data_IF_827349762134
#
_entry.id   IF_827349762134
#
_cell.length_a   1.000
_cell.length_b   1.000
_cell.length_c   1.000
_cell.angle_alpha   90.00
_cell.angle_beta   90.00
_cell.angle_gamma   90.00
#
_symmetry.space_group_name_H-M   'P 1'
#
loop_
_entity.id
_entity.type
_entity.pdbx_description
1 polymer ?
#
# COMPACT_ATOMS: atom_id res chain seq x y z
N UNK A 1 12.45 17.02 -0.48
CA UNK A 1 13.24 15.90 -0.65
C UNK A 1 13.21 14.76 0.09
N UNK A 2 13.16 13.45 -0.72
CA UNK A 2 13.39 12.07 -0.51
C UNK A 2 14.39 11.50 0.48
N UNK A 3 13.94 10.61 1.26
CA UNK A 3 15.48 10.28 2.07
C UNK A 3 16.37 9.67 2.14
N UNK A 4 17.20 9.94 0.75
CA UNK A 4 18.22 8.59 0.29
C UNK A 4 19.10 8.94 0.97
N UNK A 5 19.55 9.81 1.81
CA UNK A 5 20.44 10.03 2.38
C UNK A 5 20.21 9.11 3.97
N UNK A 6 19.26 8.55 3.96
CA UNK A 6 18.90 7.59 5.36
C UNK A 6 19.54 6.23 5.01
N UNK A 7 20.03 5.39 4.02
CA UNK A 7 20.21 4.41 3.86
C UNK A 7 21.91 4.51 3.70
N UNK A 8 22.62 5.30 3.42
CA UNK A 8 24.13 5.70 4.19
C UNK A 8 24.66 5.88 5.95
N UNK A 9 23.52 6.81 6.25
CA UNK A 9 23.83 6.65 7.90
C UNK A 9 23.16 5.30 8.93
N UNK A 10 22.27 4.77 7.98
CA UNK A 10 21.77 3.67 8.95
C UNK A 10 23.35 2.32 8.82
N UNK A 11 23.62 2.70 7.96
CA UNK A 11 24.48 1.69 7.46
C UNK A 11 25.85 1.81 7.78
N UNK A 12 26.43 2.46 8.51
CA UNK A 12 27.28 3.13 9.04
C UNK A 12 27.05 2.49 11.01
N UNK A 13 25.32 2.93 11.31
CA UNK A 13 25.09 2.75 12.37
C UNK A 13 24.66 1.03 12.82
N UNK A 14 24.32 0.35 11.83
CA UNK A 14 24.12 -1.01 12.27
C UNK A 14 25.70 -1.86 12.02
N UNK A 15 27.07 -1.35 11.44
CA UNK A 15 28.30 -1.68 11.20
C UNK A 15 29.15 -1.79 12.71
N UNK A 16 28.78 -0.78 13.42
CA UNK A 16 29.05 -0.74 14.96
C UNK A 16 28.51 -1.59 16.25
N UNK A 17 26.94 -2.18 15.67
CA UNK A 17 26.59 -2.47 16.94
C UNK A 17 26.66 -3.75 17.52
N UNK A 18 26.70 -4.20 18.81
CA UNK A 18 27.07 -5.66 18.68
C UNK A 18 25.70 -6.27 18.80
N UNK A 19 25.91 -7.78 18.38
CA UNK A 19 24.70 -8.51 17.69
C UNK A 19 23.72 -8.78 18.38
N UNK A 20 23.90 -8.54 19.74
CA UNK A 20 22.51 -8.62 21.30
C UNK A 20 21.93 -7.70 20.91
N UNK A 21 22.36 -6.05 20.58
CA UNK A 21 21.43 -5.00 20.41
C UNK A 21 20.69 -5.06 19.23
N UNK A 22 21.17 -5.51 17.59
CA UNK A 22 20.77 -5.68 16.42
C UNK A 22 19.39 -6.66 16.84
N UNK A 23 19.60 -7.68 17.26
CA UNK A 23 18.53 -8.76 17.54
C UNK A 23 16.96 -8.03 18.02
N UNK A 24 17.58 -7.27 19.15
CA UNK A 24 16.55 -6.17 19.96
C UNK A 24 15.71 -5.46 19.01
N UNK A 25 16.65 -4.48 18.27
CA UNK A 25 16.44 -3.20 17.48
C UNK A 25 15.35 -4.24 16.00
N UNK A 26 15.94 -5.51 15.82
CA UNK A 26 15.20 -6.11 14.81
C UNK A 26 13.91 -6.90 15.54
N UNK A 27 13.68 -7.57 16.30
CA UNK A 27 12.51 -7.59 17.23
C UNK A 27 11.86 -6.75 16.93
N UNK A 28 11.98 -5.55 17.91
CA UNK A 28 10.68 -4.27 17.78
C UNK A 28 10.27 -3.76 16.75
N UNK A 29 11.00 -3.70 15.38
CA UNK A 29 10.79 -3.86 14.42
C UNK A 29 9.55 -4.18 13.99
N UNK A 30 10.02 -5.90 13.86
CA UNK A 30 9.18 -6.96 13.71
C UNK A 30 8.00 -6.63 13.83
N UNK A 31 7.57 -6.15 15.46
CA UNK A 31 6.67 -6.17 16.23
C UNK A 31 5.70 -4.98 15.66
N UNK A 32 6.13 -3.86 15.32
CA UNK A 32 6.08 -2.38 14.79
C UNK A 32 5.28 -2.11 13.48
N UNK A 33 5.92 -3.72 12.54
CA UNK A 33 5.26 -3.65 10.82
C UNK A 33 4.59 -4.98 10.83
N UNK A 34 4.66 -6.07 11.63
CA UNK A 34 3.91 -7.19 11.26
C UNK A 34 2.73 -7.44 12.35
N UNK A 35 1.26 -7.54 12.02
CA UNK A 35 -0.17 -7.68 12.25
C UNK A 35 0.39 -9.22 13.20
N UNK A 36 -0.14 -8.72 14.59
CA UNK A 36 -0.09 -10.04 15.77
C UNK A 36 -0.63 -11.05 15.15
N UNK A 37 -1.72 -11.19 14.02
CA UNK A 37 -2.05 -12.74 13.63
C UNK A 37 -0.72 -13.36 13.25
N UNK A 38 -0.25 -12.89 11.94
CA UNK A 38 1.09 -13.34 11.83
C UNK A 38 2.25 -14.06 12.49
N UNK A 39 2.30 -13.51 13.81
CA UNK A 39 3.45 -14.24 14.65
C UNK A 39 2.69 -15.54 15.43
N UNK A 40 1.52 -15.50 15.45
CA UNK A 40 1.13 -16.68 16.19
C UNK A 40 1.18 -18.11 15.29
N UNK A 41 1.62 -17.30 13.64
CA UNK A 41 1.76 -18.78 12.91
C UNK A 41 3.02 -19.06 13.06
N UNK A 42 4.21 -18.17 13.37
CA UNK A 42 5.40 -18.52 13.19
C UNK A 42 5.71 -19.42 15.21
N UNK A 43 5.00 -19.45 15.92
CA UNK A 43 5.54 -19.88 17.35
C UNK A 43 4.50 -21.27 17.48
N UNK A 44 4.31 -22.04 16.20
CA UNK A 44 4.04 -23.20 16.69
C UNK A 44 2.98 -23.44 17.77
N UNK A 45 2.20 -22.58 18.69
CA UNK A 45 1.01 -22.88 19.49
C UNK A 45 -0.18 -23.41 18.93
N UNK A 46 -0.42 -24.69 18.90
CA UNK A 46 -2.07 -24.97 18.96
C UNK A 46 -3.03 -24.13 19.14
N UNK A 47 -3.57 -24.18 17.92
CA UNK A 47 -5.18 -22.90 17.91
C UNK A 47 -5.89 -23.59 18.77
N UNK A 48 -6.42 -22.45 19.83
CA UNK A 48 -7.07 -22.36 20.73
C UNK A 48 -8.86 -23.24 20.39
N UNK A 49 -9.84 -23.66 21.23
CA UNK A 49 -10.82 -24.10 20.52
C UNK A 49 -11.68 -22.80 19.94
N UNK A 50 -12.51 -23.29 19.13
CA UNK A 50 -13.61 -21.82 19.06
C UNK A 50 -14.55 -22.19 20.08
N UNK A 51 -15.01 -20.30 20.48
CA UNK A 51 -15.57 -20.35 21.66
C UNK A 51 -16.12 -18.91 22.27
N UNK A 52 -14.89 -18.00 21.99
CA UNK A 52 -14.92 -16.26 22.26
C UNK A 52 -15.17 -15.77 21.28
N UNK A 53 -16.55 -15.20 20.93
CA UNK A 53 -17.01 -13.85 19.77
C UNK A 53 -16.08 -13.10 20.50
N UNK A 54 -15.09 -12.67 20.32
CA UNK A 54 -14.52 -12.12 20.03
C UNK A 54 -15.43 -10.54 19.30
N UNK A 55 -15.88 -9.23 19.88
CA UNK A 55 -16.21 -8.47 18.67
C UNK A 55 -15.69 -8.32 17.56
N UNK A 56 -16.21 -8.86 16.75
CA UNK A 56 -15.71 -8.21 15.35
C UNK A 56 -15.20 -6.75 15.13
N UNK A 57 -14.00 -6.80 15.30
CA UNK A 57 -13.74 -5.21 14.69
C UNK A 57 -13.98 -5.58 12.95
N UNK A 58 -15.09 -4.54 12.56
CA UNK A 58 -15.82 -4.65 11.93
C UNK A 58 -14.66 -4.45 10.58
N UNK A 59 -14.41 -5.04 9.56
CA UNK A 59 -13.74 -5.02 8.60
C UNK A 59 -13.32 -3.75 8.16
N UNK A 60 -12.40 -2.86 8.30
CA UNK A 60 -11.82 -1.57 7.98
C UNK A 60 -12.52 -1.93 7.14
N UNK A 61 -13.33 -0.45 7.22
CA UNK A 61 -14.22 0.08 5.77
C UNK A 61 -13.29 0.16 4.82
N UNK A 62 -13.02 -0.08 3.79
CA UNK A 62 -12.00 1.02 2.97
C UNK A 62 -12.24 1.82 2.75
N UNK A 63 -11.45 3.30 1.84
CA UNK A 63 -11.41 4.20 1.81
C UNK A 63 -12.61 5.06 1.40
N UNK A 64 -13.92 4.44 1.02
CA UNK A 64 -14.93 4.66 -0.20
C UNK A 64 -14.40 5.57 -1.25
N UNK A 65 -13.64 5.12 -1.42
CA UNK A 65 -12.76 5.42 -3.24
C UNK A 65 -13.61 4.67 -3.92
N UNK A 66 -13.51 5.62 -5.14
CA UNK A 66 -14.06 5.38 -6.31
C UNK A 66 -12.75 5.79 -7.60
N UNK A 67 -13.28 4.88 -8.25
CA UNK A 67 -12.04 4.68 -9.12
C UNK A 67 -12.76 4.64 -10.70
N UNK A 68 -12.23 6.14 -11.58
CA UNK A 68 -12.49 5.90 -13.05
C UNK A 68 -11.64 6.26 -14.01
N UNK A 69 -11.98 6.24 -15.16
CA UNK A 69 -10.87 6.63 -16.54
C UNK A 69 -11.42 7.38 -17.14
N UNK A 70 -10.75 8.16 -17.92
CA UNK A 70 -11.07 9.04 -18.83
C UNK A 70 -10.15 8.58 -20.17
N UNK A 71 -10.12 9.78 -20.81
CA UNK A 71 -9.30 9.24 -22.27
C UNK A 71 -7.64 9.69 -21.96
N UNK A 72 -7.97 10.38 -21.05
CA UNK A 72 -6.05 10.73 -21.04
C UNK A 72 -5.56 10.59 -19.08
N UNK A 73 -6.59 9.74 -18.32
CA UNK A 73 -6.53 10.09 -16.90
C UNK A 73 -6.84 9.26 -16.28
N UNK A 74 -7.04 8.79 -15.20
CA UNK A 74 -7.20 8.32 -13.83
C UNK A 74 -7.45 8.59 -12.94
N UNK A 75 -8.80 8.67 -12.47
CA UNK A 75 -9.30 9.57 -11.44
C UNK A 75 -9.14 8.63 -10.08
N UNK A 76 -9.09 8.74 -8.93
CA UNK A 76 -9.55 8.36 -7.53
C UNK A 76 -10.07 9.54 -7.04
N UNK A 77 -11.52 9.22 -6.07
CA UNK A 77 -11.92 10.23 -5.90
C UNK A 77 -12.44 9.47 -4.02
N UNK A 78 -11.80 10.12 -3.25
CA UNK A 78 -12.05 9.93 -1.40
C UNK A 78 -12.90 10.79 -0.98
N UNK A 79 -13.73 10.13 -0.06
CA UNK A 79 -14.86 11.21 0.58
C UNK A 79 -13.83 11.27 1.92
N UNK A 80 -13.52 12.71 2.05
CA UNK A 80 -13.03 12.95 3.65
C UNK A 80 -13.78 14.08 4.58
N UNK A 81 -14.48 13.34 5.12
CA UNK A 81 -15.10 14.76 6.30
C UNK A 81 -13.72 15.58 7.42
N UNK A 82 -12.89 14.54 8.00
CA UNK A 82 -12.10 15.11 8.67
C UNK A 82 -10.87 15.96 7.59
N UNK A 83 -10.40 17.24 7.51
CA UNK A 83 -9.32 17.72 6.81
C UNK A 83 -7.82 17.39 7.45
N UNK A 84 -7.71 17.26 8.70
CA UNK A 84 -6.96 16.79 9.61
C UNK A 84 -5.89 15.54 8.84
N UNK A 85 -6.87 15.22 8.34
CA UNK A 85 -6.14 13.38 8.27
C UNK A 85 -5.49 14.00 6.75
N UNK A 86 -5.36 14.76 6.00
CA UNK A 86 -4.93 15.51 4.81
C UNK A 86 -3.36 15.50 5.35
N UNK A 87 -2.82 16.31 6.47
CA UNK A 87 -1.63 16.56 6.94
C UNK A 87 -0.78 14.87 7.28
N UNK A 88 -1.36 13.82 7.15
CA UNK A 88 -0.65 12.82 7.69
C UNK A 88 -0.95 11.98 6.07
N UNK A 89 -1.82 11.91 5.79
CA UNK A 89 -1.96 11.13 3.96
C UNK A 89 -0.18 11.36 2.81
N UNK A 90 -0.17 10.17 2.77
CA UNK A 90 0.84 9.53 1.93
C UNK A 90 0.33 9.19 0.63
N UNK A 91 0.30 9.44 -0.41
CA UNK A 91 -0.14 9.23 -1.91
C UNK A 91 1.05 9.03 -2.32
N UNK A 92 0.93 7.24 -3.13
CA UNK A 92 2.36 7.07 -4.26
C UNK A 92 1.93 6.19 -5.05
N UNK A 93 2.36 5.72 -6.22
CA UNK A 93 1.65 5.17 -7.13
C UNK A 93 2.86 4.33 -8.03
N UNK A 94 2.63 2.65 -8.21
CA UNK A 94 3.24 2.42 -9.57
C UNK A 94 2.44 2.60 -10.65
N UNK A 95 3.18 1.85 -12.21
CA UNK A 95 2.13 1.41 -13.26
C UNK A 95 0.88 1.37 -13.06
N UNK A 96 0.79 0.55 -12.05
CA UNK A 96 -0.93 -0.23 -12.12
C UNK A 96 -1.51 0.05 -10.68
N UNK A 97 -0.97 0.39 -9.81
CA UNK A 97 -1.64 0.40 -8.05
C UNK A 97 -1.26 2.10 -7.81
N UNK A 98 -2.08 2.44 -7.28
CA UNK A 98 -1.85 4.02 -6.10
C UNK A 98 -2.13 3.01 -4.46
N UNK A 99 -1.39 4.02 -3.58
CA UNK A 99 -1.33 3.08 -2.46
C UNK A 99 -1.22 4.77 -1.64
N UNK A 100 -2.11 4.54 -0.65
CA UNK A 100 -2.48 5.71 0.44
C UNK A 100 -2.29 4.88 1.86
N UNK A 101 -1.80 6.03 2.70
CA UNK A 101 -1.32 5.91 3.70
C UNK A 101 -1.94 7.26 4.69
N UNK A 102 -2.01 6.76 6.12
CA UNK A 102 -2.31 8.21 6.83
C UNK A 102 -3.91 8.46 6.97
N UNK A 103 -4.89 8.10 5.80
CA UNK A 103 -6.11 8.47 6.16
C UNK A 103 -6.30 7.53 7.03
N UNK A 104 -6.93 6.39 7.34
CA UNK A 104 -7.39 5.68 8.60
C UNK A 104 -5.97 4.51 8.73
N UNK A 105 -6.30 3.55 9.28
CA UNK A 105 -5.76 2.60 9.76
C UNK A 105 -4.76 1.89 8.71
N UNK A 106 -3.79 2.01 8.56
CA UNK A 106 -2.89 1.21 7.53
C UNK A 106 -2.13 1.52 6.41
N UNK A 107 -2.57 0.99 5.13
CA UNK A 107 -1.96 0.71 3.48
C UNK A 107 -3.28 0.82 2.76
N UNK A 108 -3.36 1.19 2.38
CA UNK A 108 -4.64 1.01 1.15
C UNK A 108 -4.01 0.68 -0.36
N UNK A 109 -4.08 -0.02 -0.92
CA UNK A 109 -4.03 -0.55 -2.01
C UNK A 109 -5.24 -0.65 -3.41
N UNK A 110 -5.10 0.54 -4.00
CA UNK A 110 -5.89 0.42 -5.18
C UNK A 110 -5.65 0.55 -6.95
N UNK A 111 -5.89 -0.96 -7.15
CA UNK A 111 -5.61 -1.24 -8.35
C UNK A 111 -6.13 -0.16 -9.51
N UNK A 112 -5.42 -0.01 -10.62
CA UNK A 112 -5.47 1.04 -11.17
C UNK A 112 -5.90 0.59 -12.98
N UNK A 113 -7.23 0.89 -13.06
CA UNK A 113 -8.02 0.10 -14.38
C UNK A 113 -6.51 -0.23 -15.74
N UNK A 114 -5.62 1.07 -15.27
CA UNK A 114 -4.71 1.11 -17.04
C UNK A 114 -3.39 1.21 -16.56
N UNK A 115 -2.37 0.91 -17.36
CA UNK A 115 -1.07 2.15 -16.89
C UNK A 115 -0.77 3.42 -17.22
N UNK A 116 -0.91 3.65 -16.02
CA UNK A 116 0.23 5.16 -15.76
C UNK A 116 1.69 5.63 -15.78
N UNK A 117 2.22 6.79 -16.13
CA UNK A 117 3.00 7.25 -16.03
C UNK A 117 3.82 7.98 -14.75
N UNK A 118 4.44 7.60 -14.82
CA UNK A 118 5.67 8.02 -13.19
C UNK A 118 5.52 9.68 -12.90
N UNK A 119 4.76 10.78 -14.04
CA UNK A 119 5.43 12.29 -14.04
C UNK A 119 3.65 12.60 -14.10
N UNK A 120 3.08 13.73 -13.48
CA UNK A 120 2.22 14.33 -14.03
C UNK A 120 1.08 13.92 -13.31
N UNK A 121 1.17 13.42 -12.64
CA UNK A 121 -0.06 12.88 -11.27
C UNK A 121 -0.12 14.13 -10.32
N UNK A 122 -1.32 14.63 -9.79
CA UNK A 122 -1.93 15.46 -9.01
C UNK A 122 -2.82 15.26 -7.98
N UNK A 123 -2.53 15.84 -6.45
CA UNK A 123 -4.24 15.42 -5.63
C UNK A 123 -4.08 16.95 -5.86
N UNK A 124 -5.96 17.05 -5.38
CA UNK A 124 -6.20 18.26 -4.73
C UNK A 124 -7.33 17.91 -3.86
N UNK A 125 -7.67 18.67 -3.13
CA UNK A 125 -8.96 18.31 -1.85
C UNK A 125 -10.01 19.60 -1.87
N UNK A 126 -11.13 19.31 -2.23
CA UNK A 126 -12.28 19.91 -2.51
C UNK A 126 -13.35 19.42 -2.24
N UNK A 127 -14.37 20.25 -1.54
CA UNK A 127 -15.63 19.93 -1.59
C UNK A 127 -15.49 18.55 -0.71
N UNK A 128 -14.74 18.46 0.44
CA UNK A 128 -14.85 17.28 0.98
C UNK A 128 -14.20 15.59 0.48
N UNK A 129 -14.17 16.05 -0.99
CA UNK A 129 -13.36 15.11 -1.61
C UNK A 129 -11.65 15.36 -2.24
N UNK A 130 -10.53 14.13 -1.60
CA UNK A 130 -9.87 13.95 -2.17
C UNK A 130 -9.37 13.78 -3.55
N UNK A 131 -9.47 14.46 -4.19
CA UNK A 131 -9.34 13.90 -6.04
C UNK A 131 -7.28 13.40 -6.51
N UNK A 132 -7.37 12.23 -6.98
CA UNK A 132 -5.88 11.37 -7.32
C UNK A 132 -6.39 11.72 -8.55
N UNK A 133 -5.38 12.62 -9.39
CA UNK A 133 -5.58 12.25 -11.04
C UNK A 133 -4.15 12.03 -11.16
N UNK A 134 -4.02 10.79 -12.21
CA UNK A 134 -3.07 10.30 -12.76
C UNK A 134 -2.90 10.18 -14.14
N UNK A 135 -1.96 10.74 -14.90
CA UNK A 135 -2.07 10.62 -16.36
C UNK A 135 -1.79 8.97 -16.99
N UNK A 136 -2.86 8.73 -17.62
CA UNK A 136 -2.39 7.34 -18.65
C UNK A 136 -1.02 6.98 -19.17
N UNK A 137 -0.27 6.05 -19.32
CA UNK A 137 0.67 5.69 -20.25
C UNK A 137 0.19 5.22 -21.60
N UNK A 138 0.44 6.49 -22.62
CA UNK A 138 0.02 6.41 -24.12
C UNK A 138 0.90 5.20 -24.71
N UNK A 139 1.96 5.39 -24.39
CA UNK A 139 3.11 4.09 -25.02
C UNK A 139 2.62 2.56 -24.79
N UNK A 140 1.16 2.53 -25.49
CA UNK A 140 0.68 1.37 -25.70
C UNK A 140 2.04 0.00 -26.74
N UNK A 141 1.94 -1.03 -26.13
CA UNK A 141 2.45 -2.16 -26.83
C UNK A 141 1.88 -3.24 -26.83
N UNK A 142 1.54 -3.80 -28.28
CA UNK A 142 0.46 -4.63 -28.67
C UNK A 142 1.57 -5.59 -28.92
N UNK A 143 1.23 -6.74 -28.56
CA UNK A 143 1.81 -8.18 -29.09
C UNK A 143 0.59 -9.00 -29.23
N UNK A 144 0.52 -10.05 -30.40
CA UNK A 144 -0.40 -10.74 -30.42
C UNK A 144 0.21 -12.28 -30.03
N UNK A 145 -0.89 -13.17 -28.99
CA UNK A 145 -0.45 -14.64 -28.90
C UNK A 145 -1.50 -15.33 -29.32
N UNK A 146 -0.59 -16.48 -30.31
CA UNK A 146 -1.19 -17.50 -31.15
C UNK A 146 -1.71 -18.26 -29.93
N UNK A 147 -3.08 -18.59 -30.48
CA UNK A 147 -3.44 -19.93 -29.47
C UNK A 147 -3.07 -21.15 -29.92
N UNK A 148 -2.52 -22.01 -29.07
CA UNK A 148 -1.80 -23.50 -29.66
C UNK A 148 -2.61 -24.25 -28.70
N UNK A 149 -3.04 -25.17 -29.37
CA UNK A 149 -3.88 -26.79 -28.88
C UNK A 149 -2.99 -27.33 -27.91
N UNK A 150 -2.96 -27.49 -26.51
CA UNK A 150 -2.26 -28.52 -25.98
C UNK A 150 -3.24 -29.68 -26.35
N UNK A 151 -2.02 -30.85 -26.81
CA UNK A 151 -2.80 -32.53 -26.64
C UNK A 151 -2.07 -33.07 -25.50
N UNK A 152 -2.61 -32.93 -24.33
CA UNK A 152 -2.48 -33.29 -23.65
C UNK A 152 -1.53 -34.86 -23.46
N UNK A 153 -0.47 -34.92 -22.86
CA UNK A 153 0.74 -36.30 -23.03
C UNK A 153 -0.02 -36.65 -21.88
#
# INVERSE_FOLDING_TARGET
MFPWNWFGETKDFFQGMNPEQFQKIFDQWMKMTLPNNLWNFSNGQPPAPEGAKTPEESPDRGLNERVFETLEDIYIQIPLENKQLLRRARIYYTQNQCFIEGLNKGRHVIPLPALVRKKGARAAFRDQMLEIKIPKNTDVQISEIPIRKEDGR
#
